data_IF_375188846456
#
_entry.id   IF_375188846456
#
_cell.length_a   1.000
_cell.length_b   1.000
_cell.length_c   1.000
_cell.angle_alpha   90.00
_cell.angle_beta   90.00
_cell.angle_gamma   90.00
#
_symmetry.space_group_name_H-M   'P 1'
#
loop_
_entity.id
_entity.type
_entity.pdbx_description
1 polymer ?
#
# COMPACT_ATOMS: atom_id res chain seq x y z
N UNK A 1 -6.84 6.56 5.87
CA UNK A 1 -5.80 5.87 4.75
C UNK A 1 -6.17 6.34 3.24
N UNK A 2 -7.61 6.23 3.56
CA UNK A 2 -8.36 6.65 1.94
C UNK A 2 -7.52 8.02 1.44
N UNK A 3 -7.48 7.96 0.31
CA UNK A 3 -6.42 9.20 -0.52
C UNK A 3 -5.32 9.49 -0.41
N UNK A 4 -4.07 8.31 0.84
CA UNK A 4 -2.96 8.77 0.99
C UNK A 4 -2.39 7.51 -0.22
N UNK A 5 -1.27 8.36 -0.80
CA UNK A 5 -0.68 7.38 -1.72
C UNK A 5 1.16 7.98 -1.55
N UNK A 6 1.87 7.04 -2.54
CA UNK A 6 3.17 7.17 -2.74
C UNK A 6 3.27 7.04 -4.30
N UNK A 7 3.86 8.67 -4.51
CA UNK A 7 4.01 8.34 -5.75
C UNK A 7 2.73 8.67 -6.64
N UNK A 8 2.43 7.30 -7.72
CA UNK A 8 1.67 7.21 -8.45
C UNK A 8 0.82 5.64 -7.91
N UNK A 9 1.01 5.65 -6.97
CA UNK A 9 0.36 4.37 -5.83
C UNK A 9 -0.18 4.91 -5.04
N UNK A 10 -2.27 4.72 -4.83
CA UNK A 10 -3.05 5.49 -3.86
C UNK A 10 -3.36 4.39 -3.33
N UNK A 11 -3.98 4.56 -1.79
CA UNK A 11 -5.05 3.87 -1.20
C UNK A 11 -6.30 4.46 -2.10
N UNK A 12 -7.34 3.67 -2.59
CA UNK A 12 -8.60 3.81 -3.11
C UNK A 12 -9.93 4.91 -2.04
N UNK A 13 -10.34 6.00 -2.62
CA UNK A 13 -11.24 6.51 -1.75
C UNK A 13 -12.56 5.97 -1.67
N UNK A 14 -12.83 4.91 -2.82
CA UNK A 14 -14.15 4.07 -2.70
C UNK A 14 -14.05 2.91 -1.22
N UNK A 15 -13.17 2.17 -1.31
CA UNK A 15 -12.75 1.02 -0.09
C UNK A 15 -11.19 0.77 -0.18
N UNK A 16 -10.85 0.94 1.50
CA UNK A 16 -9.59 1.08 1.78
C UNK A 16 -8.40 0.29 1.85
N UNK A 17 -9.00 -1.00 1.68
CA UNK A 17 -8.19 -2.29 1.16
C UNK A 17 -8.00 -2.12 0.02
N UNK A 18 -8.08 -1.01 -1.10
CA UNK A 18 -7.49 -0.99 -2.65
C UNK A 18 -6.65 -0.08 -2.28
N UNK A 19 -5.56 -0.76 -3.01
CA UNK A 19 -4.19 0.40 -3.44
C UNK A 19 -4.40 0.29 -5.54
N UNK A 20 -4.73 1.44 -5.85
CA UNK A 20 -5.03 1.87 -7.32
C UNK A 20 -3.90 2.26 -7.41
N UNK A 21 -3.39 1.95 -8.73
CA UNK A 21 -2.44 2.61 -9.75
C UNK A 21 -3.17 3.72 -10.40
N UNK A 22 -2.61 5.10 -10.26
CA UNK A 22 -3.22 6.24 -10.97
C UNK A 22 -2.64 6.68 -12.23
N UNK A 23 -1.61 5.50 -12.91
CA UNK A 23 -0.91 5.77 -14.22
C UNK A 23 0.07 5.66 -13.41
N UNK A 24 1.04 4.76 -14.07
CA UNK A 24 2.48 4.83 -14.01
C UNK A 24 2.69 4.37 -12.94
N UNK A 25 2.63 4.15 -11.86
CA UNK A 25 2.78 3.45 -11.00
C UNK A 25 4.17 2.43 -10.80
N UNK A 26 4.74 2.34 -10.19
CA UNK A 26 5.70 1.29 -9.92
C UNK A 26 5.56 0.29 -8.79
N UNK A 27 6.49 -1.12 -9.15
CA UNK A 27 6.15 -1.60 -8.45
C UNK A 27 6.96 -1.34 -6.68
N UNK A 28 7.87 -0.94 -6.67
CA UNK A 28 8.58 0.08 -5.56
C UNK A 28 7.72 1.36 -5.09
N UNK A 29 6.65 2.06 -5.62
CA UNK A 29 5.72 2.87 -4.75
C UNK A 29 4.55 2.05 -4.28
N UNK A 30 4.28 0.91 -5.27
CA UNK A 30 3.28 -0.06 -4.60
C UNK A 30 3.51 -0.73 -2.94
N UNK A 31 5.05 -1.03 -3.07
CA UNK A 31 5.61 -2.15 -1.91
C UNK A 31 5.89 -0.94 -0.68
N UNK A 32 6.20 0.45 -1.03
CA UNK A 32 6.40 1.13 0.07
C UNK A 32 4.78 1.51 0.47
N UNK A 33 3.87 1.86 -0.22
CA UNK A 33 2.41 2.47 0.15
C UNK A 33 1.96 1.46 0.84
N UNK A 34 2.10 -0.10 0.98
CA UNK A 34 1.84 -1.25 1.34
C UNK A 34 2.66 -1.16 3.13
N UNK A 35 4.00 -0.70 2.83
CA UNK A 35 4.66 -0.78 4.43
C UNK A 35 4.08 0.19 5.15
N UNK A 36 3.93 1.61 4.44
CA UNK A 36 3.19 2.68 4.80
C UNK A 36 1.08 2.09 6.34
N UNK A 37 1.03 1.46 5.37
CA UNK A 37 -0.24 0.88 5.69
C UNK A 37 -0.11 0.34 6.73
N UNK A 38 0.92 -0.95 7.16
CA UNK A 38 0.96 -1.48 7.94
C UNK A 38 1.61 -0.85 9.16
N UNK A 39 2.37 -0.63 8.77
CA UNK A 39 2.89 -0.02 10.26
C UNK A 39 2.23 1.40 10.41
N UNK A 40 0.93 2.25 10.03
CA UNK A 40 0.32 3.37 10.43
C UNK A 40 -1.24 1.98 10.97
N UNK A 41 -1.28 0.67 10.56
CA UNK A 41 -2.35 -0.19 11.26
C UNK A 41 -1.31 -0.43 12.49
N UNK A 42 0.00 -0.67 12.79
CA UNK A 42 0.47 -1.18 14.13
C UNK A 42 0.40 -0.40 15.09
N UNK A 43 0.86 1.34 14.11
CA UNK A 43 1.03 2.65 15.24
C UNK A 43 -0.09 2.85 15.88
N UNK A 44 -1.67 3.25 14.65
CA UNK A 44 -2.64 3.18 15.57
C UNK A 44 -3.53 2.22 16.02
N UNK A 45 -3.38 1.04 15.89
CA UNK A 45 -4.37 0.21 15.96
C UNK A 45 -3.80 -1.16 16.94
N UNK A 46 -2.73 -1.01 16.67
CA UNK A 46 -1.86 -2.25 17.37
C UNK A 46 -1.99 -3.73 16.60
N UNK A 47 -1.91 -2.90 15.31
CA UNK A 47 -2.66 -4.33 14.76
C UNK A 47 -1.72 -4.92 13.10
N UNK A 48 -0.99 -5.70 13.96
CA UNK A 48 -0.20 -6.51 12.64
C UNK A 48 -0.91 -6.71 11.21
N UNK A 49 -0.61 -6.20 10.30
CA UNK A 49 -1.56 -6.34 8.67
C UNK A 49 -0.44 -7.59 7.86
N UNK A 50 -0.86 -8.74 7.81
CA UNK A 50 -0.23 -9.19 6.78
C UNK A 50 -1.12 -9.17 4.94
N UNK A 51 0.06 -9.45 3.82
CA UNK A 51 -0.27 -9.14 2.61
C UNK A 51 -0.62 -10.01 2.20
N UNK A 52 -2.00 -10.20 1.27
CA UNK A 52 -2.81 -11.37 1.28
C UNK A 52 -1.98 -11.52 -0.19
N UNK A 53 -2.02 -10.40 -1.04
CA UNK A 53 -0.93 -10.57 -2.02
C UNK A 53 0.02 -11.26 -2.52
N UNK A 54 0.53 -11.67 -3.31
CA UNK A 54 2.14 -12.47 -3.36
C UNK A 54 3.06 -11.52 -4.33
N UNK A 55 3.76 -11.11 -3.86
CA UNK A 55 4.67 -10.86 -4.22
C UNK A 55 5.90 -11.10 -5.47
N UNK A 56 5.77 -10.58 -6.45
CA UNK A 56 6.73 -11.78 -7.56
C UNK A 56 7.84 -11.03 -7.92
N UNK A 57 9.09 -10.93 -8.32
CA UNK A 57 9.90 -10.19 -9.26
C UNK A 57 10.90 -10.70 -8.24
N UNK A 58 12.46 -9.85 -8.93
CA UNK A 58 13.18 -9.82 -7.90
C UNK A 58 14.08 -8.13 -7.24
N UNK A 59 14.06 -8.37 -6.26
CA UNK A 59 14.46 -6.93 -5.27
C UNK A 59 15.25 -6.06 -5.93
N UNK A 60 14.63 -4.53 -5.85
CA UNK A 60 15.52 -3.62 -6.97
C UNK A 60 16.74 -3.29 -6.38
#
# INVERSE_FOLDING_TARGET
LKNSGIGKARVSEVHGNFIVNDGGATAAEMLELIEKIKTVARAQRGIELETEVQIVGEPA
#
